data_IF_328249446710
#
_entry.id   IF_328249446710
#
_cell.length_a   1.000
_cell.length_b   1.000
_cell.length_c   1.000
_cell.angle_alpha   90.00
_cell.angle_beta   90.00
_cell.angle_gamma   90.00
#
_symmetry.space_group_name_H-M   'P 1'
#
loop_
_entity.id
_entity.type
_entity.pdbx_description
1 polymer ?
#
# COMPACT_ATOMS: atom_id res chain seq x y z
N UNK A 1 17.72 21.16 14.46
CA UNK A 1 17.79 21.40 12.69
C UNK A 1 17.91 20.67 11.91
N UNK A 2 17.47 20.27 10.77
CA UNK A 2 17.75 19.24 8.97
C UNK A 2 19.45 20.06 8.83
N UNK A 3 19.85 19.36 8.31
CA UNK A 3 21.24 19.41 8.18
C UNK A 3 21.13 20.33 6.52
N UNK A 4 21.80 20.87 6.24
CA UNK A 4 22.01 21.73 4.99
C UNK A 4 22.08 20.75 3.45
N UNK A 5 20.83 20.90 3.14
CA UNK A 5 20.45 19.70 1.73
C UNK A 5 19.63 18.70 2.01
N UNK A 6 19.27 18.58 3.74
CA UNK A 6 18.53 17.78 4.03
C UNK A 6 16.82 17.71 3.71
N UNK A 7 16.35 16.59 2.80
CA UNK A 7 14.51 17.29 1.95
C UNK A 7 13.73 16.16 2.49
N UNK A 8 12.04 16.72 2.73
CA UNK A 8 11.11 15.88 3.04
C UNK A 8 10.40 16.19 1.91
N UNK A 9 9.80 14.86 1.53
CA UNK A 9 9.10 15.15 -0.12
C UNK A 9 8.17 13.95 0.71
N UNK A 10 6.51 14.34 -0.08
CA UNK A 10 5.19 14.01 0.97
C UNK A 10 4.41 14.12 -0.19
N UNK A 11 3.39 13.04 -0.71
CA UNK A 11 2.15 12.72 -1.45
C UNK A 11 1.37 12.22 -1.23
N UNK A 12 -0.17 12.84 -0.93
CA UNK A 12 -1.33 12.24 0.05
C UNK A 12 -2.48 11.63 -1.32
N UNK A 13 -3.34 11.19 -1.48
CA UNK A 13 -4.01 10.86 -2.50
C UNK A 13 -5.30 10.34 -1.98
N UNK A 14 -6.19 10.55 -2.48
CA UNK A 14 -7.68 10.30 -2.13
C UNK A 14 -8.39 9.61 -3.22
N UNK A 15 -9.27 8.84 -2.97
CA UNK A 15 -10.24 8.50 -4.28
C UNK A 15 -11.40 8.19 -4.25
N UNK A 16 -12.34 8.00 -4.96
CA UNK A 16 -13.45 7.11 -4.80
C UNK A 16 -13.71 7.10 -5.91
N UNK A 17 -13.73 5.39 -6.52
CA UNK A 17 -14.08 4.62 -7.32
C UNK A 17 -13.20 4.90 -8.36
N UNK A 18 -11.58 5.36 -8.03
CA UNK A 18 -10.71 5.62 -8.58
C UNK A 18 -9.30 4.89 -8.01
N UNK A 19 -9.22 4.18 -7.01
CA UNK A 19 -8.63 3.03 -6.87
C UNK A 19 -6.85 2.80 -7.41
N UNK A 20 -6.94 2.91 -8.14
CA UNK A 20 -5.72 2.80 -9.59
C UNK A 20 -4.75 4.24 -8.97
N UNK A 21 -5.24 5.00 -9.09
CA UNK A 21 -4.60 6.48 -9.16
C UNK A 21 -4.18 6.72 -7.40
N UNK A 22 -4.91 5.91 -6.20
CA UNK A 22 -4.33 5.66 -5.35
C UNK A 22 -3.67 4.43 -5.11
N UNK A 23 -2.94 3.30 -5.35
CA UNK A 23 -2.88 2.17 -4.95
C UNK A 23 -2.02 1.94 -6.15
N UNK A 24 -1.69 2.25 -7.00
CA UNK A 24 -0.77 1.89 -8.05
C UNK A 24 -0.02 2.65 -9.04
N UNK A 25 -0.42 4.39 -8.58
CA UNK A 25 1.05 5.41 -8.78
C UNK A 25 1.78 5.81 -7.57
N UNK A 26 2.93 5.85 -8.32
CA UNK A 26 4.16 6.63 -7.50
C UNK A 26 4.99 5.96 -6.35
N UNK A 27 5.19 6.41 -5.30
CA UNK A 27 5.87 5.69 -4.20
C UNK A 27 5.06 4.36 -3.63
N UNK A 28 3.51 5.04 -3.59
CA UNK A 28 2.47 3.78 -3.01
C UNK A 28 2.03 2.81 -4.21
N UNK A 29 2.67 2.59 -5.25
CA UNK A 29 3.17 1.53 -6.39
C UNK A 29 3.97 0.12 -6.38
N UNK A 30 5.52 0.33 -5.41
CA UNK A 30 6.08 -0.76 -5.05
C UNK A 30 5.79 -0.88 -3.35
N UNK A 31 6.78 -2.07 -2.96
CA UNK A 31 6.48 -3.91 -3.22
C UNK A 31 5.17 -3.86 -2.51
N UNK A 32 4.53 -3.14 -1.95
CA UNK A 32 2.96 -3.34 -1.53
C UNK A 32 2.10 -4.26 -1.76
N UNK A 33 2.24 -3.73 -3.52
CA UNK A 33 0.87 -4.08 -4.20
C UNK A 33 0.72 -5.01 -4.61
N UNK A 34 2.22 -5.67 -5.37
CA UNK A 34 2.27 -6.59 -6.33
C UNK A 34 2.20 -7.97 -5.42
N UNK A 35 1.08 -8.73 -6.05
CA UNK A 35 0.39 -9.66 -4.96
C UNK A 35 1.59 -10.58 -4.71
N UNK A 36 2.65 -10.81 -5.21
CA UNK A 36 3.89 -11.29 -4.67
C UNK A 36 4.60 -10.99 -3.24
N UNK A 37 4.76 -9.62 -2.90
CA UNK A 37 5.55 -9.28 -1.37
C UNK A 37 4.74 -9.45 -0.30
N UNK A 38 3.65 -9.88 -0.44
CA UNK A 38 3.32 -9.70 1.28
C UNK A 38 2.35 -11.48 1.12
N UNK A 39 2.21 -12.36 0.31
CA UNK A 39 1.84 -13.45 0.49
C UNK A 39 0.73 -13.55 -0.37
N UNK A 40 0.19 -12.44 -0.88
CA UNK A 40 -1.68 -12.67 -1.81
C UNK A 40 -2.15 -12.17 -0.91
N UNK A 41 -2.98 -10.83 -0.52
CA UNK A 41 -3.96 -10.48 -0.74
C UNK A 41 -4.36 -9.19 -0.21
N UNK A 42 -4.31 -7.70 -1.44
CA UNK A 42 -5.57 -7.06 -1.20
C UNK A 42 -5.86 -6.78 -2.27
N UNK A 43 -7.24 -7.01 -2.94
CA UNK A 43 -7.91 -6.35 -3.87
C UNK A 43 -8.21 -5.18 -4.38
N UNK A 44 -7.25 -4.36 -4.91
CA UNK A 44 -7.74 -2.72 -5.47
C UNK A 44 -8.50 -2.65 -6.81
N UNK A 45 -9.01 -3.90 -7.55
CA UNK A 45 -8.95 -3.76 -8.75
C UNK A 45 -10.77 -3.65 -8.45
N UNK A 46 -11.42 -3.47 -7.79
CA UNK A 46 -13.13 -2.82 -8.13
C UNK A 46 -13.52 -1.42 -7.29
N UNK A 47 -13.31 -0.42 -8.56
CA UNK A 47 -13.99 0.32 -8.13
C UNK A 47 -15.50 0.76 -8.24
N UNK A 48 -16.11 0.07 -8.82
CA UNK A 48 -17.69 -0.13 -8.65
C UNK A 48 -18.53 -1.30 -7.97
N UNK A 49 -19.05 -1.25 -7.51
CA UNK A 49 -19.80 -2.73 -7.27
C UNK A 49 -21.86 -2.30 -7.22
N UNK A 50 -21.58 -2.92 -8.11
CA UNK A 50 -23.80 -2.79 -8.69
C UNK A 50 -23.93 -3.60 -7.75
N UNK A 51 -25.56 -3.95 -6.96
CA UNK A 51 -26.34 -4.74 -6.34
C UNK A 51 -27.70 -3.85 -6.65
N UNK A 52 -28.91 -4.80 -6.34
CA UNK A 52 -30.39 -4.68 -6.08
C UNK A 52 -30.47 -4.12 -4.51
N UNK A 53 -30.89 -3.03 -4.83
CA UNK A 53 -31.16 -2.07 -3.54
C UNK A 53 -32.76 -2.93 -2.82
N UNK A 54 -33.50 -3.89 -3.46
CA UNK A 54 -34.65 -4.21 -2.71
C UNK A 54 -34.58 -6.04 -2.95
N UNK A 55 -35.41 -6.63 -2.20
CA UNK A 55 -35.40 -7.99 -2.31
C UNK A 55 -36.23 -8.43 -3.68
N UNK A 56 -36.89 -7.81 -4.24
CA UNK A 56 -37.76 -7.56 -5.62
C UNK A 56 -36.68 -7.99 -6.63
N UNK A 57 -35.73 -7.49 -6.78
CA UNK A 57 -34.53 -7.35 -7.92
C UNK A 57 -35.13 -6.07 -8.80
N UNK A 58 -35.74 -5.00 -8.90
CA UNK A 58 -36.48 -4.13 -9.85
C UNK A 58 -35.50 -2.44 -9.52
N UNK A 59 -34.68 -2.74 -8.54
CA UNK A 59 -34.01 -1.36 -8.03
C UNK A 59 -32.85 -1.82 -7.84
N UNK A 60 -32.08 -1.10 -9.31
CA UNK A 60 -30.61 -1.20 -9.12
C UNK A 60 -29.57 -0.15 -8.15
N UNK A 61 -28.50 -0.24 -7.48
CA UNK A 61 -28.11 0.57 -6.64
C UNK A 61 -26.37 0.34 -7.03
N UNK A 62 -25.75 1.55 -6.52
CA UNK A 62 -24.43 1.42 -7.21
C UNK A 62 -23.24 1.86 -5.71
N UNK A 63 -22.49 1.35 -5.11
CA UNK A 63 -21.23 1.77 -4.28
C UNK A 63 -19.86 1.91 -4.63
N UNK A 64 -19.66 2.78 -4.32
CA UNK A 64 -17.94 3.20 -4.75
C UNK A 64 -16.84 2.57 -3.39
N UNK A 65 -16.27 1.93 -4.42
CA UNK A 65 -14.75 2.22 -3.26
C UNK A 65 -13.52 2.81 -2.97
N UNK A 66 -13.84 3.42 -1.57
CA UNK A 66 -12.79 4.84 -1.44
C UNK A 66 -11.53 4.04 -1.00
N UNK A 67 -10.59 4.79 -1.38
CA UNK A 67 -8.99 4.45 -0.79
C UNK A 67 -8.29 5.82 -0.78
N UNK A 68 -7.63 5.60 0.42
CA UNK A 68 -6.51 7.17 0.90
C UNK A 68 -5.27 6.31 0.73
N UNK A 69 -4.22 7.01 0.31
CA UNK A 69 -2.61 6.58 0.66
C UNK A 69 -2.09 7.78 0.89
N UNK A 70 -0.91 8.09 1.76
CA UNK A 70 -0.08 8.92 1.94
C UNK A 70 1.26 8.02 1.71
N UNK A 71 2.46 9.10 1.37
CA UNK A 71 3.61 8.27 1.18
C UNK A 71 4.50 9.64 1.38
N UNK A 72 6.02 9.31 1.93
CA UNK A 72 6.89 10.19 2.35
C UNK A 72 8.30 9.96 2.10
N UNK A 73 9.40 11.01 1.66
CA UNK A 73 10.53 10.62 1.88
C UNK A 73 11.67 11.46 1.94
N UNK A 74 12.19 11.07 3.43
CA UNK A 74 12.99 11.80 4.27
C UNK A 74 15.13 11.49 3.69
N UNK A 75 15.39 12.52 3.10
CA UNK A 75 16.62 12.50 2.75
C UNK A 75 17.65 12.89 3.74
N UNK A 76 18.50 12.34 4.57
CA UNK A 76 19.41 12.81 5.46
C UNK A 76 20.85 12.75 5.16
N UNK A 77 21.54 14.11 5.03
CA UNK A 77 23.35 13.76 4.66
C UNK A 77 24.24 13.88 6.01
N UNK A 78 24.58 13.33 6.23
CA UNK A 78 25.25 12.85 7.58
C UNK A 78 26.92 13.29 6.97
N UNK A 79 26.97 13.40 5.80
CA UNK A 79 28.28 13.84 5.26
C UNK A 79 27.85 14.09 3.76
N UNK A 80 28.95 14.95 2.98
CA UNK A 80 28.58 14.88 1.72
C UNK A 80 28.79 13.81 0.85
N UNK A 81 29.20 12.70 1.56
CA UNK A 81 29.86 11.51 1.24
C UNK A 81 28.88 10.33 1.07
N UNK A 82 27.97 10.63 2.90
CA UNK A 82 27.56 9.59 3.33
C UNK A 82 25.85 10.16 3.53
N UNK A 83 24.84 9.57 2.89
CA UNK A 83 23.35 9.80 2.50
C UNK A 83 22.53 9.07 3.49
N UNK A 84 21.11 9.18 3.69
CA UNK A 84 20.47 8.21 3.83
C UNK A 84 18.64 8.82 3.63
N UNK A 85 18.48 7.75 2.78
CA UNK A 85 16.78 7.85 2.69
C UNK A 85 15.74 7.23 3.23
N UNK A 86 14.75 7.73 3.94
CA UNK A 86 13.59 7.01 4.78
C UNK A 86 12.39 7.14 3.85
N UNK A 87 12.08 6.29 3.59
CA UNK A 87 10.73 6.27 2.55
C UNK A 87 9.93 5.26 3.29
N UNK A 88 8.90 6.11 3.37
CA UNK A 88 7.53 5.02 3.90
C UNK A 88 6.53 5.69 3.46
N UNK A 89 5.04 4.44 2.73
CA UNK A 89 4.50 4.65 2.32
C UNK A 89 3.01 4.14 3.31
N UNK A 90 1.76 4.56 3.26
CA UNK A 90 0.39 3.95 3.64
C UNK A 90 -1.01 3.92 2.81
N UNK A 91 -1.47 3.33 2.52
CA UNK A 91 -2.76 2.95 2.51
C UNK A 91 -3.93 2.16 2.97
N UNK A 92 -5.17 2.44 2.96
CA UNK A 92 -6.07 2.04 3.01
C UNK A 92 -7.39 2.03 2.04
N UNK A 93 -7.49 0.91 1.93
CA UNK A 93 -8.91 0.64 0.96
C UNK A 93 -10.49 0.26 1.90
N UNK A 94 -11.37 1.06 1.40
CA UNK A 94 -12.67 1.06 2.09
C UNK A 94 -13.59 1.10 1.05
N UNK A 95 -14.01 -0.48 0.84
CA UNK A 95 -15.09 -0.77 0.16
C UNK A 95 -16.75 -0.04 0.76
N UNK A 96 -17.72 -0.67 -0.08
CA UNK A 96 -18.43 0.45 0.10
C UNK A 96 -19.46 -0.88 1.38
N UNK A 97 -20.46 -0.33 2.16
CA UNK A 97 -21.65 -1.65 3.33
C UNK A 97 -21.56 -2.85 2.11
N UNK A 98 -22.17 -2.84 1.19
CA UNK A 98 -22.99 -3.94 0.97
C UNK A 98 -21.61 -5.51 0.02
N UNK A 99 -20.55 -4.46 -0.58
CA UNK A 99 -19.32 -5.24 -1.09
C UNK A 99 -18.66 -5.92 0.70
N UNK A 100 -18.62 -5.03 1.32
CA UNK A 100 -18.38 -5.42 3.11
C UNK A 100 -19.06 -6.51 3.58
N UNK A 101 -20.21 -6.75 3.04
CA UNK A 101 -21.66 -7.68 3.98
C UNK A 101 -21.52 -8.66 2.89
N UNK A 102 -20.79 -9.24 1.49
CA UNK A 102 -20.85 -10.09 0.61
C UNK A 102 -20.08 -10.68 1.26
N UNK A 103 -19.94 -12.50 0.90
CA UNK A 103 -18.72 -13.50 1.31
C UNK A 103 -18.21 -13.08 0.03
N UNK A 104 -16.17 -13.29 0.75
CA UNK A 104 -15.44 -13.28 -0.29
C UNK A 104 -15.42 -14.18 -1.71
N UNK A 105 -15.79 -15.21 -1.19
CA UNK A 105 -15.87 -16.37 -2.32
C UNK A 105 -16.91 -15.70 -3.36
N UNK A 106 -18.06 -14.95 -3.00
CA UNK A 106 -19.57 -14.41 -3.81
C UNK A 106 -18.48 -13.24 -4.10
N UNK A 107 -17.19 -12.63 -4.61
CA UNK A 107 -16.82 -10.87 -4.51
C UNK A 107 -17.20 -9.92 -3.36
N UNK A 108 -17.42 -10.24 -2.43
CA UNK A 108 -16.99 -9.55 -1.43
C UNK A 108 -15.47 -9.16 -1.07
N UNK A 109 -15.35 -7.42 -0.23
CA UNK A 109 -13.91 -7.45 0.17
C UNK A 109 -14.30 -6.41 1.13
N UNK A 110 -13.01 -6.65 2.20
CA UNK A 110 -13.08 -5.61 3.59
C UNK A 110 -12.41 -4.57 3.21
N UNK A 111 -12.46 -3.66 4.00
CA UNK A 111 -11.53 -2.65 4.67
C UNK A 111 -10.05 -3.51 4.31
N UNK A 112 -9.05 -3.10 3.99
CA UNK A 112 -7.77 -3.23 4.13
C UNK A 112 -6.77 -1.95 3.99
N UNK A 113 -5.41 -2.02 4.93
CA UNK A 113 -4.63 -1.19 5.39
C UNK A 113 -3.54 -1.94 5.37
N UNK A 114 -2.62 -1.43 4.00
CA UNK A 114 -1.00 -1.48 3.74
C UNK A 114 -0.69 -0.67 4.07
N UNK A 115 0.47 -0.68 4.72
CA UNK A 115 2.05 0.24 4.70
C UNK A 115 3.37 -0.42 5.22
N UNK A 116 4.35 0.45 4.53
CA UNK A 116 5.68 0.36 3.93
C UNK A 116 6.43 0.87 4.88
N UNK A 117 7.80 0.82 5.06
CA UNK A 117 9.22 1.46 5.61
C UNK A 117 9.89 0.85 4.63
N UNK A 118 11.05 1.80 4.45
CA UNK A 118 12.19 1.54 3.74
C UNK A 118 13.30 2.40 3.77
N UNK A 119 14.29 2.21 4.59
CA UNK A 119 15.60 2.84 5.09
C UNK A 119 16.80 2.05 3.80
N UNK A 120 17.38 3.16 3.48
CA UNK A 120 18.41 3.18 2.53
C UNK A 120 19.55 3.83 2.94
N UNK A 121 21.17 3.59 3.03
CA UNK A 121 21.89 4.10 3.31
C UNK A 121 23.32 4.21 2.05
N UNK A 122 23.32 4.97 1.87
CA UNK A 122 24.52 5.16 0.24
C UNK A 122 25.93 6.00 1.03
N UNK A 123 26.94 5.00 0.79
CA UNK A 123 27.93 5.96 0.71
C UNK A 123 29.07 5.67 -0.13
N UNK A 124 29.46 7.07 -0.57
CA UNK A 124 30.23 7.46 -1.82
C UNK A 124 31.62 7.80 -1.26
N UNK A 125 32.47 7.21 -1.28
CA UNK A 125 33.38 7.62 -0.70
C UNK A 125 35.01 8.35 -1.67
N UNK A 126 34.36 8.04 -2.89
CA UNK A 126 35.21 8.33 -3.71
C UNK A 126 34.09 8.90 -5.06
N UNK A 127 34.56 9.92 -5.68
CA UNK A 127 33.67 10.26 -7.10
C UNK A 127 32.95 9.06 -8.10
N UNK A 128 32.16 8.80 -8.43
CA UNK A 128 31.30 7.58 -9.11
C UNK A 128 31.88 6.35 -8.95
N UNK A 129 32.03 6.17 -6.92
CA UNK A 129 31.59 4.70 -6.60
C UNK A 129 30.80 4.89 -5.36
N UNK A 130 29.18 4.02 -5.48
CA UNK A 130 28.39 3.95 -4.38
C UNK A 130 28.12 2.47 -4.06
N UNK A 131 28.73 2.81 -3.18
CA UNK A 131 28.20 1.10 -1.78
C UNK A 131 26.49 1.81 -1.23
N UNK A 132 25.50 0.89 -1.61
CA UNK A 132 24.42 1.41 -1.26
C UNK A 132 23.58 -0.04 -0.52
N UNK A 133 22.77 0.25 0.53
CA UNK A 133 22.44 -0.63 1.56
C UNK A 133 21.04 0.04 1.44
N UNK A 134 19.94 -1.51 1.34
CA UNK A 134 18.33 -0.90 1.75
C UNK A 134 17.80 -2.38 2.26
N UNK A 135 16.84 -1.16 3.36
CA UNK A 135 16.10 -2.32 4.04
C UNK A 135 14.55 -2.08 4.34
N UNK A 136 14.00 -2.75 4.13
CA UNK A 136 12.20 -2.56 3.76
C UNK A 136 11.69 -3.71 4.65
N UNK A 137 10.72 -3.20 4.86
CA UNK A 137 9.27 -3.90 5.80
C UNK A 137 8.08 -3.02 5.40
N UNK A 138 7.21 -4.23 4.99
CA UNK A 138 5.82 -4.17 4.64
C UNK A 138 4.63 -4.96 5.41
N UNK A 139 3.70 -4.66 5.90
CA UNK A 139 2.91 -4.94 6.46
C UNK A 139 1.15 -4.33 5.94
N UNK A 140 0.42 -5.75 5.82
CA UNK A 140 -0.82 -5.91 5.22
C UNK A 140 -1.65 -6.04 6.73
N UNK A 141 -2.74 -5.41 6.82
CA UNK A 141 -4.13 -5.86 7.52
C UNK A 141 -4.97 -5.75 6.89
N UNK A 142 -5.69 -7.11 6.73
CA UNK A 142 -7.13 -7.36 6.15
C UNK A 142 -7.91 -7.89 6.58
N UNK A 143 -8.95 -7.72 6.73
CA UNK A 143 -10.50 -8.98 7.31
C UNK A 143 -10.62 -9.61 5.42
N UNK A 144 -11.40 -10.60 5.85
CA UNK A 144 -11.98 -11.58 4.52
C UNK A 144 -13.37 -11.62 5.06
N UNK A 145 -14.47 -11.42 4.95
CA UNK A 145 -15.48 -11.54 5.01
C UNK A 145 -15.94 -12.87 4.59
N UNK A 146 -15.88 -14.24 5.44
CA UNK A 146 -16.10 -15.43 4.89
C UNK A 146 -17.76 -15.75 5.00
N UNK A 147 -18.34 -16.53 4.44
CA UNK A 147 -19.42 -17.19 4.27
C UNK A 147 -20.36 -17.55 5.67
N UNK A 148 -21.53 -16.63 5.80
CA UNK A 148 -22.47 -16.36 6.88
C UNK A 148 -23.93 -16.59 6.18
N UNK A 149 -24.96 -17.36 7.26
CA UNK A 149 -25.98 -17.07 6.78
C UNK A 149 -26.24 -15.80 7.08
N UNK A 150 -26.79 -14.98 6.45
CA UNK A 150 -27.47 -13.36 6.82
C UNK A 150 -27.54 -13.11 8.04
N UNK A 151 -26.54 -12.04 8.67
CA UNK A 151 -26.51 -11.74 9.56
C UNK A 151 -25.36 -12.53 11.03
N UNK A 152 -24.47 -13.32 10.19
CA UNK A 152 -23.79 -14.19 11.18
C UNK A 152 -22.38 -13.86 10.57
N UNK A 153 -22.24 -13.00 10.06
CA UNK A 153 -20.65 -12.89 9.49
C UNK A 153 -19.45 -13.17 10.13
N UNK A 154 -18.88 -14.51 9.87
CA UNK A 154 -17.49 -14.52 10.05
C UNK A 154 -16.37 -14.31 9.30
N UNK A 155 -15.23 -13.45 9.50
CA UNK A 155 -14.42 -12.55 9.57
C UNK A 155 -12.65 -13.47 9.44
N UNK A 156 -12.32 -13.75 8.07
CA UNK A 156 -10.64 -14.32 8.43
C UNK A 156 -9.71 -13.12 8.53
N UNK A 157 -9.20 -13.32 9.89
CA UNK A 157 -7.77 -11.97 9.76
C UNK A 157 -7.03 -12.09 8.85
N UNK A 158 -6.27 -11.41 8.09
CA UNK A 158 -5.41 -11.87 6.76
C UNK A 158 -3.87 -10.60 7.55
N UNK A 159 -2.79 -10.89 8.07
CA UNK A 159 -1.94 -10.18 8.28
C UNK A 159 -0.45 -10.39 8.41
N UNK A 160 0.17 -10.29 6.86
CA UNK A 160 1.16 -11.18 6.50
C UNK A 160 2.13 -9.83 6.72
N UNK A 161 3.69 -10.04 6.98
CA UNK A 161 4.62 -8.69 6.88
C UNK A 161 5.62 -9.55 6.31
N UNK A 162 6.28 -8.42 5.33
CA UNK A 162 7.86 -9.00 5.13
C UNK A 162 8.66 -8.21 5.04
N UNK A 163 9.96 -8.48 5.23
CA UNK A 163 11.48 -8.01 5.46
C UNK A 163 12.08 -8.31 4.29
N UNK A 164 12.82 -7.33 3.55
CA UNK A 164 13.41 -7.49 2.02
C UNK A 164 14.90 -6.43 2.61
N UNK A 165 15.94 -7.00 1.70
CA UNK A 165 17.26 -6.34 2.12
C UNK A 165 17.82 -6.40 0.87
N UNK A 166 18.93 -5.85 0.00
CA UNK A 166 19.36 -5.71 -0.40
C UNK A 166 20.58 -4.30 -0.82
N UNK A 167 21.29 -5.10 -1.21
CA UNK A 167 23.20 -4.43 -0.79
C UNK A 167 23.07 -4.13 -2.31
N UNK A 168 24.28 -3.23 -3.13
CA UNK A 168 23.82 -2.73 -4.12
C UNK A 168 25.99 -2.10 -4.48
N UNK A 169 26.53 -2.57 -5.41
CA UNK A 169 27.87 -1.81 -5.36
C UNK A 169 27.95 -1.31 -7.11
N UNK A 170 28.08 0.14 -6.98
CA UNK A 170 27.93 0.59 -8.70
C UNK A 170 29.58 1.58 -8.92
N UNK A 171 29.96 1.69 -9.87
CA UNK A 171 31.22 2.23 -9.94
C UNK A 171 30.79 2.44 -11.63
N UNK A 172 30.69 3.92 -12.05
CA UNK A 172 30.66 4.58 -12.98
C UNK A 172 32.52 4.72 -13.31
N UNK A 173 32.41 4.62 -14.92
CA UNK A 173 34.36 4.50 -15.15
C UNK A 173 33.98 6.14 -16.27
#
# INVERSE_FOLDING_TARGET
>A
MIAQGDSIQGWVAYGVGALDYVTSSGISSAPTYTTNFLGGFLRADRNLTLFIANGAGTIGSAEQTKAFSAAAIFTHYWTPSLRSHLISSYVRVTPGAVTRNTAWANGGLSEATGWNVLGSLIWSPVRRFDIGAELSYARLRQSLPLSAPAGLSTLAQVNPSNWTARVRIDRTF
#
